data_IF_091765252425
#
_entry.id   IF_091765252425
#
_cell.length_a   1.000
_cell.length_b   1.000
_cell.length_c   1.000
_cell.angle_alpha   90.00
_cell.angle_beta   90.00
_cell.angle_gamma   90.00
#
_symmetry.space_group_name_H-M   'P 1'
#
loop_
_entity.id
_entity.type
_entity.pdbx_description
1 polymer ?
#
# COMPACT_ATOMS: atom_id res chain seq x y z
N UNK A 1 -26.63 -14.97 9.05
CA UNK A 1 -25.04 -15.34 9.20
C UNK A 1 -24.02 -14.24 9.90
N UNK A 2 -23.97 -13.54 8.14
CA UNK A 2 -23.00 -12.51 8.41
C UNK A 2 -22.92 -11.57 9.55
N UNK A 3 -23.66 -10.73 9.90
CA UNK A 3 -24.28 -10.01 10.85
C UNK A 3 -23.81 -10.48 12.25
N UNK A 4 -24.85 -11.70 12.51
CA UNK A 4 -24.33 -12.26 13.77
C UNK A 4 -22.90 -12.91 13.81
N UNK A 5 -22.04 -13.10 12.74
CA UNK A 5 -20.74 -13.64 13.01
C UNK A 5 -19.70 -11.89 13.33
N UNK A 6 -20.29 -11.45 12.75
CA UNK A 6 -19.58 -9.68 12.97
C UNK A 6 -19.80 -9.39 14.55
N UNK A 7 -21.27 -9.75 15.15
CA UNK A 7 -21.30 -9.28 16.74
C UNK A 7 -20.78 -10.22 17.38
N UNK A 8 -20.22 -11.41 17.15
CA UNK A 8 -19.84 -12.37 17.73
C UNK A 8 -18.17 -11.66 18.03
N UNK A 9 -17.86 -11.38 16.71
CA UNK A 9 -16.22 -11.03 16.44
C UNK A 9 -16.33 -9.26 17.09
N UNK A 10 -17.26 -8.54 17.50
CA UNK A 10 -17.42 -7.20 18.27
C UNK A 10 -17.37 -7.44 19.54
N UNK A 11 -17.97 -8.76 19.91
CA UNK A 11 -17.76 -8.77 21.34
C UNK A 11 -16.66 -9.38 22.12
N UNK A 12 -16.02 -10.36 20.98
CA UNK A 12 -14.42 -10.69 21.42
C UNK A 12 -13.52 -9.72 21.51
N UNK A 13 -13.60 -8.58 20.40
CA UNK A 13 -12.70 -7.70 20.29
C UNK A 13 -12.82 -6.67 21.93
N UNK A 14 -14.21 -6.76 22.22
CA UNK A 14 -14.37 -5.67 23.68
C UNK A 14 -13.51 -6.57 24.43
N UNK A 15 -13.35 -7.68 24.39
CA UNK A 15 -12.84 -8.44 25.62
C UNK A 15 -11.30 -8.46 25.58
N UNK A 16 -10.74 -7.48 24.83
CA UNK A 16 -9.31 -6.90 25.10
C UNK A 16 -9.06 -5.85 25.09
N UNK A 17 -10.78 -5.64 25.91
CA UNK A 17 -10.28 -4.12 26.88
C UNK A 17 -8.98 -2.95 25.82
N UNK A 18 -9.13 -2.81 24.54
CA UNK A 18 -8.30 -1.59 23.95
C UNK A 18 -6.68 -2.22 23.49
N UNK A 19 -6.46 -3.33 23.73
CA UNK A 19 -5.49 -3.94 23.17
C UNK A 19 -5.13 -4.24 22.38
N UNK A 20 -6.22 -4.81 21.91
CA UNK A 20 -6.84 -5.11 20.53
C UNK A 20 -7.30 -4.24 19.60
N UNK A 21 -7.14 -3.23 18.33
CA UNK A 21 -7.92 -2.20 17.78
C UNK A 21 -8.18 -3.05 16.27
N UNK A 22 -9.04 -2.71 15.59
CA UNK A 22 -9.59 -3.76 14.14
C UNK A 22 -9.84 -2.18 13.59
N UNK A 23 -9.48 -2.40 12.08
CA UNK A 23 -10.23 -1.80 10.69
C UNK A 23 -10.61 -2.42 9.65
N UNK A 24 -11.44 -2.19 8.92
CA UNK A 24 -12.06 -3.03 7.30
C UNK A 24 -10.02 -3.66 6.96
N UNK A 25 -10.44 -4.75 6.20
CA UNK A 25 -9.45 -5.57 5.48
C UNK A 25 -10.85 -6.26 3.94
N UNK A 26 -9.68 -7.13 3.28
CA UNK A 26 -10.04 -8.18 2.34
C UNK A 26 -11.41 -8.69 3.33
N UNK A 27 -12.61 -8.41 2.67
CA UNK A 27 -13.99 -9.35 2.59
C UNK A 27 -14.44 -8.44 3.67
N UNK A 28 -14.30 -7.43 4.44
CA UNK A 28 -14.79 -6.20 5.38
C UNK A 28 -15.21 -4.65 4.34
N UNK A 29 -16.16 -4.14 5.41
CA UNK A 29 -15.92 -2.63 4.98
C UNK A 29 -16.17 -1.53 6.02
N UNK A 30 -16.74 -0.76 6.01
CA UNK A 30 -16.82 0.93 6.49
C UNK A 30 -18.43 0.48 7.33
N UNK A 31 -18.95 -0.24 6.46
CA UNK A 31 -20.50 -0.70 7.46
C UNK A 31 -20.54 -1.49 8.23
N UNK A 32 -19.25 -2.61 8.13
CA UNK A 32 -19.01 -3.77 9.07
C UNK A 32 -18.70 -3.53 10.24
N UNK A 33 -17.75 -2.04 9.99
CA UNK A 33 -16.84 -1.40 11.34
C UNK A 33 -18.20 -1.14 12.46
N UNK A 34 -19.61 -0.83 11.69
CA UNK A 34 -21.01 -0.11 12.43
C UNK A 34 -21.43 -1.08 13.13
N UNK A 35 -21.22 -2.29 13.04
CA UNK A 35 -21.64 -3.36 13.59
C UNK A 35 -20.60 -4.09 15.12
N UNK A 36 -19.53 -3.76 14.31
CA UNK A 36 -19.04 -3.88 15.66
C UNK A 36 -18.44 -2.85 16.82
N UNK A 37 -18.63 -1.77 16.11
CA UNK A 37 -19.17 -0.43 17.29
C UNK A 37 -20.23 -0.83 17.88
N UNK A 38 -21.09 -1.26 17.80
CA UNK A 38 -22.30 -1.76 18.58
C UNK A 38 -21.63 -2.87 20.12
N UNK A 39 -20.09 -2.72 19.64
CA UNK A 39 -19.99 -3.80 20.96
C UNK A 39 -18.36 -3.19 21.19
N UNK A 40 -17.55 -3.07 20.36
CA UNK A 40 -16.12 -1.66 20.74
C UNK A 40 -15.91 -0.70 20.10
N UNK A 41 -16.14 0.46 21.14
CA UNK A 41 -15.33 1.63 20.37
C UNK A 41 -13.85 1.14 19.18
N UNK A 42 -13.15 -0.24 19.61
CA UNK A 42 -12.02 0.13 19.31
C UNK A 42 -11.85 -0.55 17.21
N UNK A 43 -13.22 -0.49 16.53
CA UNK A 43 -13.33 -0.70 15.66
C UNK A 43 -13.25 0.36 14.69
N UNK A 44 -12.25 0.72 13.82
CA UNK A 44 -11.89 2.14 13.16
C UNK A 44 -12.70 2.20 11.76
N UNK A 45 -12.01 3.45 11.28
CA UNK A 45 -12.74 3.23 9.84
C UNK A 45 -14.14 3.12 9.34
N UNK A 46 -15.49 3.09 10.52
CA UNK A 46 -16.70 3.20 10.38
C UNK A 46 -16.72 4.41 9.42
N UNK A 47 -18.16 4.62 8.80
CA UNK A 47 -18.01 5.75 8.07
C UNK A 47 -18.35 7.10 8.25
N UNK A 48 -18.04 8.06 7.91
CA UNK A 48 -17.65 9.38 8.40
C UNK A 48 -19.05 10.04 9.13
N UNK A 49 -20.33 9.64 8.89
CA UNK A 49 -21.21 9.55 9.52
C UNK A 49 -21.82 8.75 10.81
N UNK A 50 -20.89 7.98 11.00
CA UNK A 50 -21.08 7.21 12.10
C UNK A 50 -20.05 7.60 12.97
N UNK A 51 -18.86 8.68 12.79
CA UNK A 51 -17.44 8.93 13.22
C UNK A 51 -16.19 8.31 13.10
N UNK A 52 -16.35 7.60 12.02
CA UNK A 52 -15.10 7.13 11.70
C UNK A 52 -14.65 7.87 10.37
N UNK A 53 -13.40 6.89 9.98
CA UNK A 53 -12.60 7.90 8.76
C UNK A 53 -13.06 7.52 7.52
N UNK A 54 -14.11 6.28 7.01
CA UNK A 54 -14.93 5.34 6.17
C UNK A 54 -13.57 5.02 5.29
N UNK A 55 -13.44 4.68 3.77
CA UNK A 55 -12.84 3.86 3.30
C UNK A 55 -11.38 4.26 3.03
N UNK A 56 -10.36 3.27 3.89
CA UNK A 56 -8.89 4.05 4.21
C UNK A 56 -8.46 3.59 2.67
N UNK A 57 -8.63 3.11 1.42
CA UNK A 57 -8.06 3.17 0.05
C UNK A 57 -7.49 4.26 -0.56
N UNK A 58 -8.32 5.25 -0.34
CA UNK A 58 -7.70 6.85 -0.63
C UNK A 58 -6.23 7.18 0.02
N UNK A 59 -6.60 7.36 1.23
CA UNK A 59 -5.46 7.48 2.06
C UNK A 59 -4.20 6.42 1.89
N UNK A 60 -4.09 5.13 1.61
CA UNK A 60 -3.74 4.28 1.06
C UNK A 60 -2.82 4.74 -0.04
N UNK A 61 -3.66 4.55 -1.08
CA UNK A 61 -2.94 5.45 -2.70
C UNK A 61 -2.33 6.06 -2.43
N UNK A 62 -2.67 7.57 -1.64
CA UNK A 62 -2.10 8.64 -1.36
C UNK A 62 -0.48 8.45 -1.02
N UNK A 63 -0.58 7.72 -0.22
CA UNK A 63 0.74 7.24 0.61
C UNK A 63 1.52 6.23 -0.51
N UNK A 64 1.05 5.40 -1.15
CA UNK A 64 1.95 4.66 -2.26
C UNK A 64 2.78 5.83 -3.12
N UNK A 65 1.52 6.30 -3.41
CA UNK A 65 2.09 7.86 -4.59
C UNK A 65 3.40 8.31 -3.92
N UNK A 66 3.02 9.11 -3.11
CA UNK A 66 3.83 9.45 -1.86
C UNK A 66 5.46 8.76 -2.24
N UNK A 67 5.11 7.27 -2.05
CA UNK A 67 6.14 5.92 -2.17
C UNK A 67 7.00 6.17 -3.53
N UNK A 68 6.09 6.14 -4.02
CA UNK A 68 6.60 5.60 -5.62
C UNK A 68 7.23 6.95 -5.96
N UNK A 69 6.87 8.14 -5.72
CA UNK A 69 8.12 9.86 -6.17
C UNK A 69 9.42 10.02 -5.40
N UNK A 70 9.16 9.13 -3.72
CA UNK A 70 10.96 8.87 -3.64
C UNK A 70 11.03 7.58 -4.08
N UNK A 71 10.54 7.00 -4.47
CA UNK A 71 11.54 5.28 -5.37
C UNK A 71 11.71 5.86 -6.65
N UNK A 72 10.82 6.48 -7.40
CA UNK A 72 11.52 7.17 -8.38
C UNK A 72 12.39 7.96 -8.49
N UNK A 73 12.98 9.20 -7.90
CA UNK A 73 13.89 9.77 -7.22
C UNK A 73 15.20 9.19 -7.54
N UNK A 74 15.41 8.08 -6.15
CA UNK A 74 16.19 7.28 -6.11
C UNK A 74 16.59 6.45 -7.37
N UNK A 75 16.02 6.08 -8.15
CA UNK A 75 16.42 4.78 -9.33
C UNK A 75 16.10 5.56 -10.53
N UNK A 76 15.49 7.17 -10.91
CA UNK A 76 15.50 7.25 -11.98
C UNK A 76 16.32 9.08 -11.89
N UNK A 77 16.69 9.57 -10.88
CA UNK A 77 16.85 10.77 -10.76
C UNK A 77 16.22 11.98 -10.48
N UNK A 78 14.69 11.64 -10.37
CA UNK A 78 13.91 12.73 -10.12
C UNK A 78 12.53 11.98 -9.64
N UNK A 79 11.44 12.86 -9.04
CA UNK A 79 10.38 12.10 -8.67
C UNK A 79 9.28 12.14 -9.19
N UNK A 80 9.25 12.68 -10.80
CA UNK A 80 8.28 12.02 -11.51
C UNK A 80 7.97 10.80 -12.34
N UNK A 81 6.59 10.38 -12.28
CA UNK A 81 6.47 9.14 -13.39
C UNK A 81 5.79 9.64 -14.90
N UNK A 82 6.29 11.17 -15.01
CA UNK A 82 5.69 11.57 -16.34
C UNK A 82 6.58 10.73 -17.24
N UNK A 83 6.02 10.05 -18.75
CA UNK A 83 6.43 9.21 -19.72
C UNK A 83 7.04 8.20 -19.35
N UNK A 84 6.63 7.83 -17.63
CA UNK A 84 7.39 6.64 -17.61
C UNK A 84 6.19 5.10 -17.34
N UNK A 85 6.29 3.85 -17.88
CA UNK A 85 5.43 3.18 -18.36
C UNK A 85 5.21 2.23 -17.14
N UNK A 86 4.05 2.49 -15.94
CA UNK A 86 3.60 2.23 -14.98
C UNK A 86 2.88 0.45 -15.07
N UNK A 87 3.05 -0.60 -14.56
CA UNK A 87 2.06 -1.64 -14.64
C UNK A 87 1.34 -1.82 -13.44
N UNK A 88 0.03 -1.86 -13.31
CA UNK A 88 -0.88 -2.13 -11.85
C UNK A 88 -1.48 -3.24 -12.41
N UNK A 89 -1.16 -4.29 -10.82
CA UNK A 89 -1.49 -5.99 -11.58
C UNK A 89 -3.04 -5.37 -9.78
N UNK A 90 -4.24 -5.53 -10.16
CA UNK A 90 -5.09 -5.02 -9.28
C UNK A 90 -5.57 -3.11 -9.53
N UNK A 91 -6.76 -3.36 -10.13
CA UNK A 91 -7.63 -2.38 -10.28
C UNK A 91 -9.07 -1.76 -9.47
N UNK A 92 -8.28 -2.60 -8.02
CA UNK A 92 -9.31 -2.18 -7.03
C UNK A 92 -9.40 -1.05 -6.46
N UNK A 93 -10.13 -0.80 -4.66
CA UNK A 93 -10.14 0.37 -4.32
C UNK A 93 -8.76 1.42 -4.33
N UNK A 94 -8.22 0.79 -4.16
CA UNK A 94 -6.16 1.49 -4.11
C UNK A 94 -5.86 1.70 -5.24
N UNK A 95 -6.03 0.66 -6.31
CA UNK A 95 -5.28 0.19 -7.32
C UNK A 95 -5.93 1.31 -8.35
N UNK A 96 -6.77 1.72 -8.11
CA UNK A 96 -7.63 2.66 -9.35
C UNK A 96 -7.51 4.07 -9.09
N UNK A 97 -6.88 4.13 -7.36
CA UNK A 97 -6.66 5.34 -7.16
C UNK A 97 -5.23 5.82 -7.25
N UNK A 98 -4.45 5.30 -7.51
CA UNK A 98 -2.69 4.82 -7.90
C UNK A 98 -3.10 5.04 -9.67
N UNK A 99 -3.16 4.71 -10.39
CA UNK A 99 -3.92 4.11 -11.62
C UNK A 99 -3.93 6.00 -12.00
N UNK A 100 -4.97 6.31 -11.21
CA UNK A 100 -6.02 8.22 -11.32
C UNK A 100 -4.79 8.95 -11.27
N UNK A 101 -3.87 8.91 -10.02
CA UNK A 101 -2.82 9.78 -9.82
C UNK A 101 -1.66 9.97 -10.66
N UNK A 102 -1.32 8.70 -10.86
CA UNK A 102 -0.19 8.68 -12.15
C UNK A 102 -0.63 8.85 -13.50
N UNK A 103 -1.64 8.66 -13.81
CA UNK A 103 -2.54 9.34 -15.28
C UNK A 103 -2.50 10.70 -15.29
N UNK A 104 -2.58 10.99 -14.17
CA UNK A 104 -2.84 12.71 -13.81
C UNK A 104 -1.25 13.10 -14.13
N UNK A 105 -0.10 12.58 -13.30
CA UNK A 105 1.08 13.06 -13.68
C UNK A 105 1.48 12.58 -15.18
N UNK A 106 1.26 12.69 -15.95
CA UNK A 106 1.46 11.83 -17.59
C UNK A 106 2.12 10.67 -17.38
N UNK A 107 2.17 9.49 -16.58
CA UNK A 107 2.63 8.16 -16.20
C UNK A 107 2.32 7.25 -17.53
N UNK A 108 2.68 6.42 -18.31
CA UNK A 108 1.71 5.36 -19.06
C UNK A 108 1.30 4.21 -18.48
N UNK A 109 0.11 4.08 -17.61
CA UNK A 109 -0.41 3.50 -17.17
C UNK A 109 -0.94 2.30 -17.99
N UNK A 110 -0.38 0.79 -17.54
CA UNK A 110 -1.20 -0.20 -17.86
C UNK A 110 -1.60 -0.89 -16.77
N UNK A 111 -2.74 -1.58 -16.87
CA UNK A 111 -3.79 -2.21 -15.45
C UNK A 111 -3.51 -3.51 -15.73
N UNK A 112 -4.25 -4.77 -15.14
CA UNK A 112 -4.61 -5.95 -14.88
C UNK A 112 -5.21 -5.96 -14.03
N UNK A 113 -6.30 -7.24 -14.13
CA UNK A 113 -7.41 -7.73 -13.19
C UNK A 113 -7.41 -8.96 -13.37
N UNK A 114 -7.98 -9.53 -12.47
CA UNK A 114 -8.87 -10.97 -12.54
C UNK A 114 -10.37 -10.54 -13.15
N UNK A 115 -10.81 -9.61 -12.42
CA UNK A 115 -12.02 -9.45 -13.17
C UNK A 115 -12.09 -8.65 -14.49
N UNK A 116 -12.43 -9.60 -15.65
CA UNK A 116 -12.31 -9.15 -17.13
C UNK A 116 -13.60 -7.99 -16.71
N UNK A 117 -14.40 -7.51 -16.14
CA UNK A 117 -15.03 -6.54 -16.67
C UNK A 117 -14.62 -5.35 -16.35
N UNK A 118 -13.31 -4.81 -15.64
CA UNK A 118 -12.50 -3.76 -15.34
C UNK A 118 -11.73 -3.40 -16.86
N UNK A 119 -12.05 -3.99 -17.70
CA UNK A 119 -10.69 -3.96 -18.78
C UNK A 119 -11.81 -3.18 -19.45
N UNK A 120 -13.07 -3.01 -19.55
CA UNK A 120 -13.46 -1.62 -20.27
C UNK A 120 -13.56 -0.50 -19.71
N UNK A 121 -13.77 -0.69 -18.34
CA UNK A 121 -13.44 0.65 -17.66
C UNK A 121 -12.07 0.96 -17.63
N UNK A 122 -11.23 0.16 -17.67
CA UNK A 122 -9.24 0.97 -17.55
C UNK A 122 -9.15 1.53 -19.02
N UNK A 123 -9.64 0.74 -20.26
CA UNK A 123 -9.88 1.68 -21.74
C UNK A 123 -10.36 2.76 -22.11
N UNK A 124 -11.58 2.55 -21.37
CA UNK A 124 -12.03 4.05 -21.70
C UNK A 124 -11.59 4.61 -20.60
N UNK A 125 -10.60 4.79 -19.22
CA UNK A 125 -10.22 5.62 -18.68
C UNK A 125 -8.74 5.71 -19.77
N UNK A 126 -8.42 5.71 -20.81
CA UNK A 126 -7.06 6.00 -21.42
C UNK A 126 -5.89 4.95 -20.94
N UNK A 127 -5.86 4.20 -19.61
CA UNK A 127 -5.04 2.93 -19.48
C UNK A 127 -4.51 1.62 -20.08
N UNK A 128 -3.36 1.16 -20.64
CA UNK A 128 -3.50 0.10 -21.28
C UNK A 128 -3.82 -1.31 -20.45
N UNK A 129 -3.72 -2.25 -20.96
CA UNK A 129 -4.54 -3.51 -20.55
C UNK A 129 -3.12 -4.72 -20.50
N UNK A 130 -3.14 -5.75 -19.58
CA UNK A 130 -2.57 -6.54 -20.13
C UNK A 130 -3.13 -7.33 -19.05
N UNK A 131 -3.01 -9.09 -19.76
CA UNK A 131 -3.55 -10.13 -18.85
C UNK A 131 -2.96 -10.57 -17.53
N UNK A 132 -3.97 -11.25 -16.91
CA UNK A 132 -3.30 -11.19 -15.18
C UNK A 132 -1.74 -12.04 -15.59
N UNK A 133 -2.17 -13.14 -16.14
CA UNK A 133 -0.78 -14.07 -16.58
C UNK A 133 0.48 -13.31 -16.74
N UNK A 134 0.24 -12.27 -17.50
CA UNK A 134 1.10 -11.41 -18.08
C UNK A 134 1.97 -10.13 -17.25
N UNK A 135 0.90 -9.92 -16.13
CA UNK A 135 1.05 -8.53 -15.52
C UNK A 135 2.74 -8.41 -14.61
N UNK A 136 3.19 -9.36 -14.27
CA UNK A 136 4.36 -9.54 -13.72
C UNK A 136 5.53 -9.08 -14.82
N UNK A 137 5.54 -10.05 -16.11
CA UNK A 137 6.63 -10.11 -16.99
C UNK A 137 6.36 -8.63 -18.30
N UNK A 138 5.75 -8.03 -18.25
CA UNK A 138 5.04 -7.37 -19.37
C UNK A 138 5.96 -5.78 -19.21
N UNK A 139 6.43 -5.57 -20.05
CA UNK A 139 7.66 -4.13 -19.87
C UNK A 139 6.96 -3.13 -19.07
N UNK A 140 7.78 -2.45 -17.73
CA UNK A 140 7.38 -1.12 -17.46
C UNK A 140 8.63 -0.60 -16.80
N UNK A 141 8.77 0.43 -16.59
CA UNK A 141 9.82 0.87 -15.97
C UNK A 141 9.35 1.25 -14.07
N UNK A 142 8.39 0.78 -14.01
CA UNK A 142 7.85 1.04 -12.50
C UNK A 142 6.46 -0.59 -12.38
N UNK A 143 6.67 -1.03 -11.70
CA UNK A 143 5.40 -2.49 -11.16
C UNK A 143 4.82 -2.06 -9.67
N UNK A 144 3.70 -2.07 -9.80
CA UNK A 144 2.50 -1.74 -8.81
C UNK A 144 1.71 -2.87 -8.60
N UNK A 145 2.13 -4.03 -7.37
CA UNK A 145 1.28 -4.80 -7.21
C UNK A 145 0.20 -4.49 -5.74
N UNK A 146 -1.05 -4.47 -6.85
CA UNK A 146 -2.06 -4.08 -6.00
C UNK A 146 -3.11 -4.83 -5.89
N UNK A 147 -2.95 -6.16 -5.68
CA UNK A 147 -4.28 -7.20 -5.75
C UNK A 147 -4.01 -8.03 -4.54
N UNK A 148 -3.00 -8.78 -4.96
CA UNK A 148 -2.93 -10.45 -3.46
C UNK A 148 -1.24 -10.28 -3.27
N UNK A 149 -0.96 -10.74 -2.33
CA UNK A 149 0.40 -10.71 -1.94
C UNK A 149 1.07 -12.54 -2.63
N UNK A 150 2.43 -12.31 -2.06
CA UNK A 150 3.00 -13.61 -2.24
C UNK A 150 3.29 -13.80 -4.13
N UNK A 151 3.08 -13.30 -4.66
CA UNK A 151 3.51 -12.56 -6.08
C UNK A 151 4.91 -12.68 -6.47
N UNK A 152 5.79 -12.11 -5.59
CA UNK A 152 7.38 -12.06 -5.24
C UNK A 152 7.89 -13.03 -5.25
N UNK A 153 8.40 -14.15 -5.86
CA UNK A 153 9.27 -15.00 -5.33
C UNK A 153 10.91 -15.28 -6.75
N UNK A 154 11.23 -16.58 -6.38
CA UNK A 154 12.40 -16.97 -7.17
C UNK A 154 12.05 -17.41 -8.75
N UNK A 155 11.02 -17.28 -9.35
CA UNK A 155 10.46 -17.66 -10.41
C UNK A 155 10.07 -16.51 -11.03
N UNK A 156 9.18 -15.25 -10.35
CA UNK A 156 8.70 -14.38 -10.58
C UNK A 156 9.37 -13.02 -11.01
N UNK A 157 10.63 -12.93 -9.96
CA UNK A 157 11.20 -12.13 -9.73
C UNK A 157 12.24 -11.93 -11.09
N UNK A 158 12.44 -13.22 -11.27
CA UNK A 158 13.75 -13.03 -12.59
C UNK A 158 12.56 -12.48 -13.81
N UNK A 159 11.41 -12.52 -13.90
CA UNK A 159 10.56 -12.08 -14.80
C UNK A 159 10.25 -10.71 -15.45
N UNK A 160 10.35 -9.96 -13.67
CA UNK A 160 10.56 -8.52 -13.65
C UNK A 160 11.46 -7.62 -14.76
N UNK A 161 10.93 -6.90 -15.21
CA UNK A 161 11.99 -5.96 -16.15
C UNK A 161 12.05 -4.77 -15.74
N UNK A 162 11.26 -4.07 -14.80
CA UNK A 162 10.72 -2.68 -14.47
C UNK A 162 11.91 -2.63 -12.63
N UNK A 163 12.75 -1.09 -12.83
CA UNK A 163 13.69 -1.18 -11.75
C UNK A 163 13.13 -0.42 -10.40
N UNK A 164 11.96 -0.24 -10.58
CA UNK A 164 11.26 -0.06 -9.36
C UNK A 164 10.03 -0.70 -8.88
N UNK A 165 9.83 -1.47 -7.82
CA UNK A 165 8.33 -1.98 -7.21
C UNK A 165 7.91 -1.42 -6.17
N UNK A 166 7.16 -0.88 -6.01
CA UNK A 166 6.16 0.03 -5.02
C UNK A 166 4.60 0.06 -5.06
N UNK A 167 3.85 -1.01 -4.06
CA UNK A 167 2.67 -1.45 -4.50
C UNK A 167 2.47 -1.21 -2.78
N UNK A 168 0.43 -1.38 -3.01
CA UNK A 168 -0.21 -1.56 -1.58
C UNK A 168 -0.48 -3.03 -1.04
N UNK A 169 0.06 -4.16 -1.92
CA UNK A 169 -0.72 -5.11 -1.18
C UNK A 169 0.49 -5.82 -0.24
N UNK A 170 -0.48 -6.29 0.83
CA UNK A 170 0.19 -6.86 2.09
C UNK A 170 1.30 -8.37 1.51
N UNK A 171 2.20 -8.57 1.68
CA UNK A 171 2.82 -9.03 1.85
C UNK A 171 3.77 -10.02 0.37
N UNK A 172 4.15 -9.21 -0.37
CA UNK A 172 4.39 -9.26 -1.49
C UNK A 172 5.35 -10.10 -1.79
N UNK A 173 6.41 -10.18 -1.02
CA UNK A 173 7.85 -11.21 -0.88
C UNK A 173 7.11 -12.40 -0.27
N UNK A 174 7.09 -13.56 -0.96
CA UNK A 174 6.87 -15.11 -0.42
C UNK A 174 7.83 -15.28 0.84
N UNK A 175 9.07 -14.70 0.52
CA UNK A 175 10.21 -14.49 1.64
C UNK A 175 10.66 -13.93 1.81
N UNK A 176 11.31 -12.99 3.03
CA UNK A 176 12.26 -12.31 3.14
C UNK A 176 13.68 -11.71 2.21
N UNK A 177 14.06 -13.20 1.94
CA UNK A 177 15.55 -13.16 0.87
C UNK A 177 15.53 -13.13 -0.22
N UNK A 178 13.70 -12.74 -0.87
CA UNK A 178 13.66 -12.39 -1.80
C UNK A 178 13.87 -11.10 -2.32
N UNK A 179 13.67 -10.48 -1.17
CA UNK A 179 14.38 -8.94 -0.96
C UNK A 179 15.81 -8.63 -1.54
N UNK A 180 16.96 -9.75 -1.48
CA UNK A 180 18.21 -10.13 -1.89
C UNK A 180 18.49 -10.19 -3.21
N UNK A 181 17.40 -10.91 -3.64
CA UNK A 181 17.01 -11.36 -5.17
C UNK A 181 16.61 -10.13 -6.41
N UNK A 182 15.79 -9.37 -5.73
CA UNK A 182 15.47 -8.16 -6.09
C UNK A 182 16.55 -7.02 -6.42
N UNK A 183 17.13 -7.09 -5.38
CA UNK A 183 18.46 -6.09 -5.05
C UNK A 183 20.03 -6.65 -6.27
N UNK A 184 20.01 -8.01 -5.91
CA UNK A 184 20.98 -8.24 -6.91
C UNK A 184 20.57 -8.30 -8.25
N UNK A 185 19.32 -8.14 -8.99
CA UNK A 185 19.06 -7.60 -10.39
C UNK A 185 18.72 -5.99 -10.35
N UNK A 186 19.41 -5.39 -9.26
CA UNK A 186 19.33 -4.37 -9.47
C UNK A 186 17.59 -3.03 -9.96
N UNK A 187 16.98 -4.37 -9.06
CA UNK A 187 15.62 -3.68 -8.56
C UNK A 187 15.39 -3.16 -7.24
N UNK A 188 14.98 -2.07 -7.32
CA UNK A 188 14.52 -1.65 -6.11
C UNK A 188 13.16 -1.96 -5.44
N UNK A 189 12.73 -2.30 -4.85
CA UNK A 189 11.42 -2.70 -3.57
C UNK A 189 11.66 -1.99 -2.44
N UNK A 190 10.31 -1.33 -2.43
CA UNK A 190 9.73 -0.32 -1.64
C UNK A 190 8.80 -1.70 -0.32
N UNK A 191 9.77 -1.50 0.68
CA UNK A 191 8.57 -2.36 1.91
C UNK A 191 7.45 -2.10 2.02
N UNK A 192 6.43 -3.14 1.43
CA UNK A 192 4.77 -3.28 1.44
C UNK A 192 4.51 -2.49 2.47
N UNK A 193 4.88 -2.93 3.92
CA UNK A 193 4.30 -2.45 4.96
C UNK A 193 4.66 -0.86 5.23
N UNK A 194 5.02 -0.53 4.72
CA UNK A 194 5.75 1.04 4.56
C UNK A 194 4.60 1.97 3.76
N UNK A 195 4.99 1.11 2.20
CA UNK A 195 4.33 1.77 1.36
C UNK A 195 2.61 1.83 1.53
N UNK A 196 1.90 0.95 2.51
CA UNK A 196 0.88 0.56 2.23
C UNK A 196 0.00 1.17 3.50
N UNK A 197 1.32 2.08 4.80
CA UNK A 197 0.66 2.87 5.32
C UNK A 197 -0.02 3.85 5.76
N UNK A 198 -0.80 4.36 4.38
CA UNK A 198 -1.64 5.43 4.22
C UNK A 198 -3.10 5.44 4.83
N UNK A 199 -3.80 4.31 4.68
CA UNK A 199 -4.79 3.76 5.23
C UNK A 199 -4.53 3.63 6.81
N UNK A 200 -3.72 2.87 7.58
CA UNK A 200 -3.49 2.85 9.13
C UNK A 200 -2.94 4.55 9.74
N UNK A 201 -1.99 5.00 8.93
CA UNK A 201 -1.70 6.16 9.15
C UNK A 201 -3.00 7.23 9.49
N UNK A 202 -3.56 7.27 8.69
CA UNK A 202 -4.72 8.14 7.96
C UNK A 202 -5.52 8.13 9.11
N UNK A 203 -6.28 6.60 9.52
CA UNK A 203 -7.35 5.99 10.43
C UNK A 203 -6.84 6.71 11.81
N UNK A 204 -5.48 6.42 12.35
CA UNK A 204 -4.91 6.04 13.63
C UNK A 204 -4.86 8.02 13.95
N UNK A 205 -3.95 8.20 13.30
CA UNK A 205 -4.37 10.31 12.71
C UNK A 205 -5.65 10.86 13.40
N UNK A 206 -6.60 10.21 12.73
CA UNK A 206 -7.87 11.18 12.75
C UNK A 206 -8.59 10.88 14.13
N UNK A 207 -8.73 9.11 14.68
CA UNK A 207 -9.95 8.60 15.37
C UNK A 207 -8.95 8.04 16.97
N UNK A 208 -7.68 8.18 16.74
CA UNK A 208 -7.12 8.05 17.60
C UNK A 208 -5.93 9.02 18.62
N UNK A 209 -5.35 9.86 17.65
CA UNK A 209 -4.66 11.24 17.90
C UNK A 209 -5.09 12.53 17.70
N UNK A 210 -6.69 12.69 17.23
CA UNK A 210 -7.70 13.70 16.74
C UNK A 210 -6.98 15.13 15.75
N UNK A 211 -6.12 14.67 14.91
CA UNK A 211 -5.68 15.54 14.11
C UNK A 211 -6.36 15.87 12.87
N UNK A 212 -6.60 16.99 12.32
CA UNK A 212 -7.16 17.64 11.09
C UNK A 212 -7.00 16.26 10.31
N UNK A 213 -7.99 16.58 9.03
CA UNK A 213 -8.18 15.76 8.14
C UNK A 213 -6.83 16.20 6.87
N UNK A 214 -6.56 17.57 7.03
CA UNK A 214 -5.13 18.19 6.73
C UNK A 214 -3.97 17.49 7.30
N UNK A 215 -4.21 17.62 8.07
CA UNK A 215 -3.14 16.81 9.03
C UNK A 215 -2.73 15.70 8.86
N UNK A 216 -3.75 14.83 9.17
CA UNK A 216 -3.71 13.47 8.77
C UNK A 216 -3.37 13.21 6.99
N UNK A 217 -3.72 14.08 6.40
CA UNK A 217 -3.13 13.93 4.97
C UNK A 217 -2.00 13.95 4.67
N UNK A 218 -1.35 15.25 5.02
CA UNK A 218 0.15 15.50 5.33
C UNK A 218 0.89 14.37 6.15
N UNK A 219 0.65 13.66 7.40
CA UNK A 219 1.56 12.15 7.87
C UNK A 219 1.50 11.32 6.13
N UNK A 220 0.08 11.03 5.87
CA UNK A 220 -0.02 10.02 4.59
C UNK A 220 1.37 10.76 3.60
N UNK A 221 1.38 11.90 3.49
CA UNK A 221 2.68 12.35 2.30
C UNK A 221 3.56 11.91 3.07
N UNK A 222 4.00 12.08 4.10
CA UNK A 222 4.96 11.82 5.26
C UNK A 222 5.61 10.31 5.22
N UNK A 223 5.07 9.64 4.48
CA UNK A 223 5.45 8.09 4.04
C UNK A 223 6.51 8.19 3.00
N UNK A 224 6.40 9.21 2.19
CA UNK A 224 7.65 9.50 0.89
C UNK A 224 8.83 9.82 1.54
N UNK A 225 8.97 10.80 2.54
CA UNK A 225 10.24 11.01 3.63
C UNK A 225 10.43 9.09 4.26
N UNK A 226 9.55 8.75 4.60
CA UNK A 226 10.41 7.43 5.18
C UNK A 226 10.80 6.45 4.32
N UNK A 227 9.89 6.67 3.20
CA UNK A 227 10.75 5.61 1.91
C UNK A 227 12.52 6.59 1.76
N UNK A 228 12.54 7.52 1.55
CA UNK A 228 13.76 7.87 1.06
C UNK A 228 14.65 7.86 2.29
N UNK A 229 14.24 7.80 3.48
CA UNK A 229 15.13 7.53 4.45
C UNK A 229 15.42 6.33 4.42
N UNK A 230 14.85 5.18 4.30
CA UNK A 230 14.92 3.81 4.39
C UNK A 230 15.80 3.59 2.55
N UNK A 231 15.58 4.05 1.63
CA UNK A 231 16.14 3.98 0.61
C UNK A 231 17.66 5.16 0.37
N UNK A 232 17.58 5.42 1.08
CA UNK A 232 19.39 6.56 1.57
C UNK A 232 20.11 5.13 2.68
N UNK A 233 19.25 5.19 3.74
CA UNK A 233 19.99 4.40 4.24
C UNK A 233 20.46 2.62 3.61
N UNK A 234 19.66 2.00 2.76
CA UNK A 234 20.22 1.10 2.15
C UNK A 234 21.00 1.15 1.27
N UNK A 235 21.01 2.41 0.44
CA UNK A 235 22.65 2.52 -0.46
C UNK A 235 23.57 2.95 0.10
N UNK A 236 23.71 3.47 1.96
CA UNK A 236 24.62 4.12 2.44
C UNK A 236 25.51 2.86 2.95
N UNK A 237 24.65 1.82 3.48
CA UNK A 237 25.13 0.73 4.10
C UNK A 237 25.77 -0.46 3.26
N UNK A 238 24.88 -0.91 1.88
CA UNK A 238 24.80 -1.90 0.73
C UNK A 238 23.98 -2.90 1.45
N UNK A 239 22.68 -2.61 1.52
CA UNK A 239 21.81 -3.23 2.11
C UNK A 239 20.10 -3.32 1.30
N UNK A 240 19.52 -4.36 1.39
CA UNK A 240 18.50 -4.13 1.04
C UNK A 240 17.23 -3.06 2.11
N UNK A 241 16.64 -2.39 1.04
CA UNK A 241 15.46 -1.53 1.45
C UNK A 241 14.69 -2.24 2.52
N UNK A 242 14.50 -3.89 2.70
CA UNK A 242 13.88 -4.65 3.73
C UNK A 242 14.27 -4.19 4.97
N UNK A 243 15.80 -4.38 4.62
CA UNK A 243 16.71 -4.50 6.54
C UNK A 243 17.38 -3.09 6.95
N UNK A 244 16.98 -2.21 5.60
CA UNK A 244 17.20 -0.73 6.28
C UNK A 244 15.77 -0.32 7.30
N UNK A 245 14.75 -0.65 6.19
CA UNK A 245 13.67 -0.48 7.04
C UNK A 245 13.50 -1.15 8.35
N UNK A 246 13.75 -2.58 8.52
CA UNK A 246 13.43 -3.45 9.73
C UNK A 246 14.56 -2.89 10.75
N UNK A 247 15.99 -2.04 10.63
CA UNK A 247 16.64 -1.26 11.39
C UNK A 247 16.17 -0.11 11.97
N UNK A 248 15.59 0.44 11.05
CA UNK A 248 14.75 2.55 11.38
C UNK A 248 13.61 1.81 12.52
N UNK A 249 12.79 1.03 12.24
CA UNK A 249 11.67 0.26 13.09
C UNK A 249 12.15 -0.17 14.36
N UNK A 250 13.36 -0.96 14.16
CA UNK A 250 14.23 -1.64 15.82
C UNK A 250 14.86 -0.27 16.44
N UNK A 251 15.03 0.48 15.77
CA UNK A 251 15.82 1.84 16.53
C UNK A 251 14.34 2.62 16.84
N UNK A 252 13.47 2.90 16.00
CA UNK A 252 12.10 3.29 17.59
C UNK A 252 11.91 2.89 17.67
N UNK A 253 11.74 1.74 17.94
CA UNK A 253 11.02 0.75 18.86
C UNK A 253 12.24 1.03 20.28
N UNK A 254 13.29 0.66 20.42
CA UNK A 254 14.40 0.75 21.48
C UNK A 254 14.44 2.57 22.22
N UNK A 255 13.74 3.46 21.63
CA UNK A 255 14.08 4.62 21.67
C UNK A 255 13.17 4.46 22.71
N UNK A 256 12.87 5.19 24.10
CA UNK A 256 11.58 5.95 24.66
C UNK A 256 10.85 6.56 24.47
N UNK A 257 9.76 6.69 23.89
CA UNK A 257 8.71 7.17 23.44
C UNK A 257 8.74 8.71 24.36
N UNK A 258 9.09 9.58 23.92
CA UNK A 258 9.11 10.98 23.79
C UNK A 258 7.67 11.91 24.26
#
# INVERSE_FOLDING_TARGET
MREAALEDLGELIASFQGSYRTGPDVGTGPEDMVVLRRFSQYAYCAPQEHGGTGNSGGPTAAGVLAGLRAGARQVFGDASCTGRTVVISGLGSVGSGIAAGLAAEGAHVVVSDLDASRKETALVSGYGWVEPGQALSAPADIRVPAAVGGVLDDVTVPQITARLVVGPANNQLTEERVADVLAERGIVWVPDYVASAGGIAYALSRESEGYSHEAAQKRVEDIGDTVTRILDLALATGTTPLRAAQQIAERRLASPAS
#
